data_IF_427890144456
#
_entry.id   IF_427890144456
#
_cell.length_a   1.000
_cell.length_b   1.000
_cell.length_c   1.000
_cell.angle_alpha   90.00
_cell.angle_beta   90.00
_cell.angle_gamma   90.00
#
_symmetry.space_group_name_H-M   'P 1'
#
loop_
_entity.id
_entity.type
_entity.pdbx_description
1 polymer ?
#
# COMPACT_ATOMS: atom_id res chain seq x y z
N UNK A 1 46.61 -26.32 35.09
CA UNK A 1 45.87 -25.50 34.25
C UNK A 1 44.89 -26.01 33.11
N UNK A 2 43.46 -25.87 34.11
CA UNK A 2 41.72 -26.20 33.57
C UNK A 2 41.51 -25.31 32.64
N UNK A 3 41.33 -24.92 31.02
CA UNK A 3 40.59 -24.29 30.39
C UNK A 3 39.95 -24.81 30.36
N UNK A 4 38.91 -23.65 31.21
CA UNK A 4 37.31 -23.10 31.11
C UNK A 4 36.71 -22.88 30.04
N UNK A 5 35.99 -23.70 29.17
CA UNK A 5 35.44 -23.57 27.89
C UNK A 5 34.21 -22.74 28.16
N UNK A 6 34.27 -21.51 28.09
CA UNK A 6 33.17 -20.59 28.11
C UNK A 6 31.60 -20.90 27.05
N UNK A 7 31.02 -21.78 27.46
CA UNK A 7 29.73 -22.10 26.46
C UNK A 7 29.00 -20.31 25.95
N UNK A 8 28.93 -20.16 24.29
CA UNK A 8 28.21 -19.03 24.16
C UNK A 8 26.96 -19.14 24.42
N UNK A 9 26.56 -17.85 25.08
CA UNK A 9 25.45 -17.42 26.02
C UNK A 9 24.01 -18.00 25.13
N UNK A 10 22.98 -18.37 25.40
CA UNK A 10 22.18 -18.89 24.90
C UNK A 10 20.93 -17.40 24.18
N UNK A 11 20.75 -17.02 23.11
CA UNK A 11 20.41 -15.91 22.66
C UNK A 11 19.08 -16.48 23.08
N UNK A 12 18.43 -15.30 23.29
CA UNK A 12 16.87 -15.56 23.93
C UNK A 12 16.01 -16.07 23.01
N UNK A 13 14.58 -15.94 23.07
CA UNK A 13 13.62 -16.88 22.47
C UNK A 13 13.34 -15.79 20.98
N UNK A 14 13.95 -16.55 19.86
CA UNK A 14 13.58 -15.67 18.73
C UNK A 14 11.89 -15.49 18.75
N UNK A 15 11.80 -14.29 17.88
CA UNK A 15 10.12 -13.56 17.88
C UNK A 15 9.85 -14.78 16.54
N UNK A 16 8.92 -15.15 16.74
CA UNK A 16 8.19 -16.13 15.41
C UNK A 16 7.91 -15.02 14.16
N UNK A 17 8.26 -15.98 13.34
CA UNK A 17 7.73 -15.37 11.68
C UNK A 17 6.72 -15.11 11.53
N UNK A 18 5.43 -15.72 11.83
CA UNK A 18 4.22 -14.90 12.06
C UNK A 18 4.01 -13.67 12.60
N UNK A 19 4.66 -13.66 13.57
CA UNK A 19 4.66 -12.05 14.18
C UNK A 19 5.48 -10.95 13.49
N UNK A 20 6.60 -11.39 13.06
CA UNK A 20 7.76 -10.65 12.63
C UNK A 20 6.63 -10.21 10.86
N UNK A 21 6.28 -10.93 10.27
CA UNK A 21 5.19 -11.09 9.05
C UNK A 21 4.24 -9.85 9.37
N UNK A 22 3.53 -10.45 10.09
CA UNK A 22 2.33 -9.13 11.19
C UNK A 22 2.70 -7.61 11.14
N UNK A 23 3.96 -7.41 12.14
CA UNK A 23 5.09 -6.16 12.22
C UNK A 23 5.21 -5.79 10.21
N UNK A 24 5.64 -6.47 9.39
CA UNK A 24 6.19 -6.06 8.12
C UNK A 24 4.44 -5.50 7.56
N UNK A 25 3.58 -6.24 7.90
CA UNK A 25 2.60 -5.68 7.43
C UNK A 25 1.81 -4.60 7.93
N UNK A 26 1.96 -4.36 8.95
CA UNK A 26 1.62 -3.06 9.76
C UNK A 26 2.21 -2.24 9.11
N UNK A 27 3.46 -2.08 8.83
CA UNK A 27 4.20 -1.02 8.37
C UNK A 27 3.99 -0.33 7.56
N UNK A 28 3.89 -1.96 6.54
CA UNK A 28 3.78 -1.57 4.81
C UNK A 28 2.10 -0.99 4.45
N UNK A 29 1.43 -1.33 5.40
CA UNK A 29 -0.09 -0.46 5.15
C UNK A 29 -0.24 1.16 6.08
N UNK A 30 0.56 1.16 6.98
CA UNK A 30 0.57 2.48 7.38
C UNK A 30 1.45 2.93 6.28
N UNK A 31 2.20 3.06 5.66
CA UNK A 31 2.41 3.52 4.66
C UNK A 31 1.81 3.62 3.37
N UNK A 32 1.27 2.92 3.00
CA UNK A 32 -0.10 3.00 2.13
C UNK A 32 -1.21 4.04 2.54
N UNK A 33 -1.77 3.81 3.54
CA UNK A 33 -2.91 4.53 4.22
C UNK A 33 -2.47 5.55 4.92
N UNK A 34 -1.08 5.97 4.83
CA UNK A 34 -0.34 7.46 5.75
C UNK A 34 -1.33 7.31 7.03
N UNK A 35 -1.09 5.89 7.78
CA UNK A 35 -1.99 6.33 9.42
C UNK A 35 -0.11 5.47 9.83
N UNK A 36 -0.60 6.19 11.44
CA UNK A 36 0.44 5.63 12.08
C UNK A 36 0.38 3.90 12.54
N UNK A 37 1.79 3.36 12.44
CA UNK A 37 1.35 2.29 12.45
C UNK A 37 0.75 1.26 14.02
N UNK A 38 0.88 1.87 14.91
CA UNK A 38 -0.21 1.50 16.14
C UNK A 38 -1.87 1.56 15.64
N UNK A 39 -2.00 2.57 15.06
CA UNK A 39 -3.47 2.60 14.75
C UNK A 39 -4.16 1.34 13.76
N UNK A 40 -2.88 1.29 12.56
CA UNK A 40 -3.26 0.17 11.51
C UNK A 40 -4.08 -1.43 12.07
N UNK A 41 -3.86 -1.79 13.16
CA UNK A 41 -4.85 -3.11 13.21
C UNK A 41 -6.00 -2.33 13.70
N UNK A 42 -6.10 -1.59 14.55
CA UNK A 42 -7.55 -1.11 14.77
C UNK A 42 -8.69 -0.60 13.87
N UNK A 43 -7.46 0.00 13.17
CA UNK A 43 -8.58 1.07 12.06
C UNK A 43 -8.54 -0.31 11.22
N UNK A 44 -8.32 -1.15 10.50
CA UNK A 44 -8.26 -1.94 9.73
C UNK A 44 -9.32 -3.20 10.02
N UNK A 45 -9.35 -3.84 11.22
CA UNK A 45 -10.53 -4.68 12.08
C UNK A 45 -12.00 -3.85 12.33
N UNK A 46 -12.02 -2.55 12.52
CA UNK A 46 -13.17 -2.07 12.25
C UNK A 46 -13.78 -1.70 10.88
N UNK A 47 -12.82 -1.86 9.96
CA UNK A 47 -13.49 -1.50 8.43
C UNK A 47 -13.63 -2.71 7.73
N UNK A 48 -12.82 -3.70 8.28
CA UNK A 48 -13.14 -5.50 7.58
C UNK A 48 -13.57 -6.81 8.51
N UNK A 49 -13.00 -6.18 9.80
CA UNK A 49 -13.52 -7.16 10.63
C UNK A 49 -12.47 -7.39 11.01
N UNK A 50 -12.02 -8.57 12.62
CA UNK A 50 -10.97 -8.75 12.74
C UNK A 50 -10.13 -10.24 11.91
N UNK A 51 -10.91 -10.72 11.57
CA UNK A 51 -10.59 -12.16 10.63
C UNK A 51 -9.84 -11.70 9.31
N UNK A 52 -10.36 -11.03 8.82
CA UNK A 52 -9.76 -10.49 7.30
C UNK A 52 -8.50 -9.57 7.82
N UNK A 53 -9.05 -8.21 8.68
CA UNK A 53 -7.74 -7.68 8.88
C UNK A 53 -6.47 -8.09 9.28
N UNK A 54 -6.50 -9.12 9.97
CA UNK A 54 -5.20 -10.11 10.77
C UNK A 54 -4.53 -10.91 9.40
N UNK A 55 -5.77 -11.28 8.21
CA UNK A 55 -5.23 -12.10 6.93
C UNK A 55 -4.43 -11.20 6.17
N UNK A 56 -5.41 -9.86 6.10
CA UNK A 56 -4.87 -8.64 5.59
C UNK A 56 -2.87 -8.07 5.42
N UNK A 57 -2.68 -7.85 7.00
CA UNK A 57 -1.76 -7.56 8.02
C UNK A 57 -0.75 -8.88 7.46
N UNK A 58 -1.11 -9.88 7.69
CA UNK A 58 -0.34 -11.10 7.41
C UNK A 58 0.36 -11.25 5.83
N UNK A 59 -0.46 -11.26 5.12
CA UNK A 59 -0.39 -10.90 3.52
C UNK A 59 0.72 -9.78 3.05
N UNK A 60 0.36 -8.48 3.39
CA UNK A 60 0.90 -7.28 3.11
C UNK A 60 2.70 -7.50 3.88
N UNK A 61 2.62 -8.25 4.69
CA UNK A 61 4.29 -8.47 5.19
C UNK A 61 4.74 -9.34 4.57
N UNK A 62 4.21 -9.99 3.54
CA UNK A 62 4.33 -11.43 2.72
C UNK A 62 5.90 -11.25 2.04
N UNK A 63 6.59 -12.22 1.27
CA UNK A 63 7.76 -11.65 0.67
C UNK A 63 7.49 -11.23 -1.14
N UNK A 64 6.00 -11.15 -1.20
CA UNK A 64 5.54 -10.86 -2.74
C UNK A 64 5.90 -9.09 -2.51
N UNK A 65 5.40 -8.64 -0.79
CA UNK A 65 5.46 -7.43 -0.98
C UNK A 65 6.91 -6.60 -0.31
N UNK A 66 7.67 -7.37 0.00
CA UNK A 66 9.08 -6.83 0.82
C UNK A 66 9.98 -7.18 -0.41
N UNK A 67 9.71 -7.90 -1.42
CA UNK A 67 10.90 -8.59 -2.43
C UNK A 67 11.94 -7.24 -3.44
N UNK A 68 13.37 -7.17 -2.83
CA UNK A 68 13.73 -6.45 -2.93
C UNK A 68 14.35 -6.09 -4.45
N UNK A 69 13.71 -6.74 -5.58
CA UNK A 69 13.86 -6.57 -6.65
C UNK A 69 13.07 -5.18 -7.60
N UNK A 70 11.94 -5.31 -6.62
CA UNK A 70 10.98 -4.09 -7.39
C UNK A 70 11.39 -2.56 -5.95
N UNK A 71 11.14 -2.13 -6.94
CA UNK A 71 11.09 -0.59 -6.10
C UNK A 71 10.04 -0.40 -5.13
N UNK A 72 9.87 1.22 -4.69
CA UNK A 72 8.36 1.70 -4.37
C UNK A 72 7.52 2.41 -5.46
N UNK A 73 7.51 2.51 -6.53
CA UNK A 73 7.27 2.70 -8.16
C UNK A 73 6.94 1.70 -9.00
N UNK A 74 7.54 0.74 -8.73
CA UNK A 74 7.38 -0.31 -9.63
C UNK A 74 6.44 -1.12 -8.87
N UNK A 75 5.95 -1.43 -7.80
CA UNK A 75 5.10 -1.83 -6.68
C UNK A 75 3.44 -0.58 -6.96
N UNK A 76 3.88 0.50 -7.09
CA UNK A 76 2.83 1.15 -7.30
C UNK A 76 2.39 1.27 -8.73
N UNK A 77 3.42 1.48 -9.32
CA UNK A 77 2.54 0.80 -10.93
C UNK A 77 1.66 -0.35 -10.99
N UNK A 78 2.51 -1.31 -10.23
CA UNK A 78 1.62 -2.68 -10.74
C UNK A 78 0.25 -2.95 -10.29
N UNK A 79 -0.15 -2.33 -8.88
CA UNK A 79 -1.14 -1.93 -7.80
C UNK A 79 -2.04 -0.99 -8.72
N UNK A 80 -1.55 -0.34 -9.60
CA UNK A 80 -2.62 0.95 -9.96
C UNK A 80 -3.38 -0.05 -11.17
N UNK A 81 -2.18 0.09 -11.84
CA UNK A 81 -2.98 -1.13 -12.99
C UNK A 81 -3.92 -2.41 -12.60
N UNK A 82 -3.32 -3.31 -11.66
CA UNK A 82 -4.28 -4.10 -11.27
C UNK A 82 -5.86 -3.13 -11.10
N UNK A 83 -5.89 -2.57 -10.04
CA UNK A 83 -7.05 -2.32 -9.63
C UNK A 83 -7.68 -1.38 -11.12
N UNK A 84 -7.15 -0.35 -11.98
CA UNK A 84 -7.44 -0.01 -13.40
C UNK A 84 -8.11 -1.11 -13.50
N UNK A 85 -7.22 -2.23 -13.96
CA UNK A 85 -7.88 -3.65 -14.38
C UNK A 85 -8.99 -4.17 -14.18
N UNK A 86 -9.37 -3.65 -12.66
CA UNK A 86 -10.40 -4.54 -11.85
C UNK A 86 -11.76 -3.68 -12.01
N UNK A 87 -11.53 -2.35 -12.33
CA UNK A 87 -12.67 -1.24 -12.89
C UNK A 87 -12.56 -0.64 -11.28
N UNK A 88 -11.47 -0.51 -10.41
CA UNK A 88 -12.30 0.04 -9.17
C UNK A 88 -11.26 1.92 -9.38
N UNK A 89 -11.99 2.37 -8.78
CA UNK A 89 -11.45 3.65 -8.84
C UNK A 89 -12.30 4.70 -7.75
N UNK A 90 -12.28 6.16 -6.98
CA UNK A 90 -12.11 6.69 -6.36
C UNK A 90 -11.55 6.42 -5.06
N UNK A 91 -11.92 6.69 -3.95
CA UNK A 91 -10.83 6.49 -2.71
C UNK A 91 -9.96 5.23 -2.74
N UNK A 92 -10.23 4.25 -3.47
CA UNK A 92 -9.37 3.20 -3.05
C UNK A 92 -8.88 3.20 -3.91
N UNK A 93 -8.80 3.64 -5.46
CA UNK A 93 -7.32 3.91 -6.57
C UNK A 93 -6.64 5.08 -5.69
N UNK A 94 -7.42 6.39 -5.27
CA UNK A 94 -6.76 7.46 -5.04
C UNK A 94 -5.46 7.22 -3.82
N UNK A 95 -6.11 6.73 -3.00
CA UNK A 95 -5.04 5.93 -1.79
C UNK A 95 -3.83 5.69 -2.60
N UNK A 96 -3.56 4.71 -3.10
CA UNK A 96 -2.63 4.37 -4.25
C UNK A 96 -1.93 5.13 -5.38
N UNK A 97 -2.68 5.98 -5.78
CA UNK A 97 -2.22 7.11 -6.16
C UNK A 97 -1.35 8.14 -5.86
N UNK A 98 -1.87 8.43 -4.33
CA UNK A 98 -1.31 9.35 -3.42
C UNK A 98 -0.22 8.62 -3.14
N UNK A 99 0.72 7.38 -2.72
CA UNK A 99 1.27 6.37 -2.49
C UNK A 99 2.08 6.45 -3.85
N UNK A 100 1.67 6.43 -4.96
CA UNK A 100 2.40 6.48 -6.58
C UNK A 100 3.22 7.25 -6.21
N UNK A 101 2.63 9.27 -6.10
CA UNK A 101 3.52 10.03 -5.85
C UNK A 101 4.57 10.47 -5.13
N UNK A 102 4.33 9.81 -3.75
CA UNK A 102 5.44 9.55 -2.29
C UNK A 102 6.56 8.58 -2.97
N UNK A 103 6.38 7.70 -4.21
CA UNK A 103 7.33 7.31 -5.25
C UNK A 103 7.35 8.14 -6.32
N UNK A 104 7.09 9.21 -7.16
CA UNK A 104 7.86 10.05 -8.18
C UNK A 104 6.84 10.02 -9.04
N UNK A 105 5.85 9.16 -9.02
CA UNK A 105 5.22 9.16 -10.36
C UNK A 105 4.12 10.73 -10.12
N UNK A 106 4.05 11.60 -11.02
CA UNK A 106 3.60 12.27 -11.33
C UNK A 106 2.11 12.82 -11.93
N UNK A 107 1.49 13.94 -12.12
CA UNK A 107 -0.36 13.39 -13.36
C UNK A 107 0.16 12.90 -14.67
N UNK A 108 2.12 13.42 -15.19
CA UNK A 108 2.17 12.73 -16.56
C UNK A 108 2.13 11.81 -16.91
N UNK A 109 3.13 10.89 -15.95
CA UNK A 109 3.35 9.71 -15.66
C UNK A 109 2.34 9.15 -15.06
N UNK A 110 1.22 9.08 -14.61
CA UNK A 110 0.25 8.31 -14.27
C UNK A 110 -1.04 8.46 -15.27
N UNK A 111 -1.16 9.71 -15.94
CA UNK A 111 -1.76 10.04 -17.36
C UNK A 111 -1.44 9.12 -18.49
N UNK A 112 -0.04 8.75 -18.72
CA UNK A 112 0.10 8.16 -20.02
C UNK A 112 0.57 7.02 -19.67
N UNK A 113 0.55 6.37 -18.14
CA UNK A 113 0.23 4.83 -17.68
C UNK A 113 -1.63 4.55 -17.82
N UNK A 114 -2.52 5.54 -17.58
CA UNK A 114 -3.99 5.15 -18.03
C UNK A 114 -4.21 5.25 -19.64
N UNK A 115 -3.21 5.90 -20.77
CA UNK A 115 -3.26 5.90 -21.72
C UNK A 115 -2.97 4.37 -22.75
N UNK A 116 -1.46 3.74 -21.76
CA UNK A 116 -1.08 2.67 -22.42
C UNK A 116 -2.38 1.49 -21.65
N UNK A 117 -2.88 1.99 -20.60
CA UNK A 117 -3.53 0.72 -20.21
C UNK A 117 -4.74 0.51 -20.99
N UNK A 118 -5.73 1.69 -21.88
CA UNK A 118 -6.86 1.73 -22.59
C UNK A 118 -6.37 0.60 -23.49
N UNK A 119 -5.09 0.39 -24.19
CA UNK A 119 -4.76 -0.74 -25.13
C UNK A 119 -5.28 -2.24 -24.79
N UNK A 120 -5.33 -2.49 -23.36
CA UNK A 120 -5.22 -3.59 -22.69
C UNK A 120 -6.00 -4.07 -21.84
N UNK A 121 -6.61 -2.83 -21.24
CA UNK A 121 -7.94 -3.16 -20.05
C UNK A 121 -9.29 -2.60 -20.99
N UNK A 122 -8.74 -1.99 -21.74
CA UNK A 122 -10.08 -1.31 -22.59
C UNK A 122 -10.07 0.37 -22.24
N UNK A 123 -10.78 0.82 -23.22
CA UNK A 123 -10.79 2.15 -22.61
C UNK A 123 -12.20 2.40 -21.70
N UNK A 124 -13.18 1.86 -21.57
CA UNK A 124 -14.05 1.99 -20.32
C UNK A 124 -13.37 1.81 -18.86
N UNK A 125 -12.44 0.94 -18.64
CA UNK A 125 -11.66 0.95 -17.49
C UNK A 125 -10.66 1.54 -17.16
N UNK A 126 -9.78 2.01 -18.51
CA UNK A 126 -8.83 3.08 -18.48
C UNK A 126 -9.19 4.51 -18.00
N UNK A 127 -10.56 4.89 -18.78
CA UNK A 127 -11.20 5.96 -18.45
C UNK A 127 -11.58 6.60 -17.02
N UNK A 128 -12.03 5.28 -16.48
CA UNK A 128 -12.87 5.48 -15.63
C UNK A 128 -11.64 5.29 -14.50
N UNK A 129 -10.35 4.67 -14.48
CA UNK A 129 -9.14 5.12 -13.43
C UNK A 129 -9.13 6.75 -13.91
N UNK A 130 -8.97 6.65 -14.87
CA UNK A 130 -8.19 8.42 -15.61
C UNK A 130 -9.18 9.29 -14.73
N UNK A 131 -10.37 8.88 -14.43
CA UNK A 131 -11.34 9.76 -13.67
C UNK A 131 -10.52 10.30 -12.16
N UNK A 132 -10.16 9.77 -11.24
CA UNK A 132 -9.80 9.40 -10.21
C UNK A 132 -8.05 10.17 -10.89
N UNK A 133 -7.06 9.78 -11.63
CA UNK A 133 -6.33 10.77 -11.73
C UNK A 133 -6.32 12.14 -11.90
N UNK A 134 -7.26 12.38 -12.61
CA UNK A 134 -7.19 13.90 -12.90
C UNK A 134 -7.82 14.73 -11.60
N UNK A 135 -9.00 14.00 -11.07
CA UNK A 135 -9.14 14.67 -9.74
C UNK A 135 -8.28 14.58 -8.44
N UNK A 136 -7.27 13.22 -8.66
CA UNK A 136 -6.04 13.67 -7.05
C UNK A 136 -5.22 14.88 -7.70
N UNK A 137 -5.30 15.48 -9.07
CA UNK A 137 -4.41 16.34 -9.21
C UNK A 137 -5.02 17.78 -9.29
N UNK A 138 -6.39 17.95 -9.41
CA UNK A 138 -7.10 18.89 -9.71
C UNK A 138 -7.17 19.91 -8.43
N UNK A 139 -6.64 21.61 -8.91
CA UNK A 139 -6.62 21.75 -7.57
C UNK A 139 -7.94 22.08 -6.54
N UNK A 140 -7.67 22.09 -5.28
CA UNK A 140 -8.73 21.87 -4.38
C UNK A 140 -9.79 23.39 -4.74
N UNK A 141 -10.92 22.98 -4.89
CA UNK A 141 -11.66 24.40 -5.10
C UNK A 141 -12.00 24.50 -3.80
N UNK A 142 -12.08 25.73 -3.16
CA UNK A 142 -12.81 26.11 -1.90
C UNK A 142 -14.17 26.07 -1.51
N UNK A 143 -14.57 24.76 -0.19
CA UNK A 143 -15.73 25.19 0.40
C UNK A 143 -15.30 25.13 1.84
N UNK A 144 -14.96 26.34 1.91
CA UNK A 144 -15.89 26.92 3.33
C UNK A 144 -16.59 27.89 2.73
N UNK A 145 -17.54 27.51 3.45
CA UNK A 145 -18.55 28.32 4.02
C UNK A 145 -19.94 27.72 3.41
N UNK A 146 -20.89 27.03 4.02
CA UNK A 146 -22.04 27.45 4.66
C UNK A 146 -22.79 26.16 5.35
N UNK A 147 -22.25 26.52 6.83
CA UNK A 147 -23.58 25.73 7.65
C UNK A 147 -23.21 27.39 8.36
N UNK A 148 -24.70 27.91 8.29
CA UNK A 148 -25.92 28.52 9.44
C UNK A 148 -26.90 28.50 9.01
#
# INVERSE_FOLDING_TARGET
>A
MSTRTTEPGAAGPETPESDRRRERGVSAYARIFDVPEQEVPAAFSARVGPPFAEEALQAAGGAAWSHPALDGRDRSIAVITALAAQGVAGDRLDTHLQLARRHGLDEDALTALMTLLAGYIGYPRASLAMETVHGAFAPTGRNDSAHR
#
